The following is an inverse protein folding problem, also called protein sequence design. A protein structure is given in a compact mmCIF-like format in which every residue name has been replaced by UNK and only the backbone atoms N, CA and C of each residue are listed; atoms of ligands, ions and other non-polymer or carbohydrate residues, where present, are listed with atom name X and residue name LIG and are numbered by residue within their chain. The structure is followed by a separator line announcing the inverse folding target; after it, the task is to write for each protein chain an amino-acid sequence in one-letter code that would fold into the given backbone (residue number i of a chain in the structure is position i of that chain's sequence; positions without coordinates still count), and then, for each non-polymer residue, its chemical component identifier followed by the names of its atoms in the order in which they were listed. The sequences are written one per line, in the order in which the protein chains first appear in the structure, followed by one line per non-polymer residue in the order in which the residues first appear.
data_IF_161290221931
#
_entry.id   IF_161290221931
#
_cell.length_a   1.000
_cell.length_b   1.000
_cell.length_c   1.000
_cell.angle_alpha   90.00
_cell.angle_beta   90.00
_cell.angle_gamma   90.00
#
_symmetry.space_group_name_H-M   'P 1'
#
loop_
_entity.id
_entity.type
_entity.pdbx_description
1 polymer ?
#
# COMPACT_ATOMS: atom_id res chain seq x y z
N UNK A 1 1.19 5.14 2.91
CA UNK A 1 2.67 5.56 3.09
C UNK A 1 3.36 4.71 1.91
N UNK A 2 3.73 3.42 2.16
CA UNK A 2 4.38 2.72 1.44
C UNK A 2 3.63 2.30 0.34
N UNK A 3 2.48 2.05 0.17
CA UNK A 3 1.20 1.56 -0.68
C UNK A 3 0.71 3.22 -1.55
N UNK A 4 1.18 4.05 -1.51
CA UNK A 4 0.88 5.30 -1.67
C UNK A 4 2.09 6.01 -2.12
N UNK A 5 3.06 6.32 -1.49
CA UNK A 5 3.85 7.16 -1.91
C UNK A 5 5.49 6.51 -2.50
N UNK A 6 5.48 4.67 -2.88
CA UNK A 6 6.65 4.60 -3.11
C UNK A 6 6.06 3.88 -3.77
N UNK A 7 4.83 3.86 -4.83
CA UNK A 7 4.29 3.56 -6.53
C UNK A 7 4.80 3.96 -6.98
N UNK A 8 4.76 3.75 -8.48
CA UNK A 8 4.75 4.56 -9.53
C UNK A 8 3.76 4.52 -10.23
N UNK A 9 3.58 5.38 -10.99
CA UNK A 9 2.41 5.35 -11.93
C UNK A 9 2.30 3.61 -12.70
N UNK A 10 2.58 2.76 -12.71
CA UNK A 10 2.35 1.75 -13.57
C UNK A 10 2.05 0.55 -11.93
N UNK A 11 1.59 1.30 -11.04
CA UNK A 11 1.67 0.82 -9.46
C UNK A 11 2.53 -0.16 -8.85
N UNK A 12 3.50 -0.09 -9.17
CA UNK A 12 4.97 -1.45 -9.07
C UNK A 12 5.02 -0.36 -7.61
N UNK A 13 6.43 -0.95 -7.10
CA UNK A 13 7.02 -0.52 -6.08
C UNK A 13 8.51 0.33 -6.81
N UNK A 14 8.37 1.53 -6.55
CA UNK A 14 9.63 2.82 -6.59
C UNK A 14 10.68 1.58 -5.57
N UNK A 15 12.08 0.99 -5.69
CA UNK A 15 12.60 0.11 -4.98
C UNK A 15 13.88 1.21 -4.34
N UNK A 16 14.17 2.73 -4.75
CA UNK A 16 14.78 3.82 -4.19
C UNK A 16 13.90 4.54 -3.15
N UNK A 17 12.19 4.51 -3.46
CA UNK A 17 11.40 5.24 -2.43
C UNK A 17 11.26 4.49 -1.13
N UNK A 18 11.15 3.11 -1.80
CA UNK A 18 10.87 2.11 -0.51
C UNK A 18 12.06 1.95 0.57
N UNK A 19 13.43 1.90 -0.13
CA UNK A 19 14.50 1.76 0.65
C UNK A 19 14.70 2.45 1.55
N UNK A 20 14.92 4.18 0.96
CA UNK A 20 14.65 5.24 1.73
C UNK A 20 13.47 4.99 2.65
N UNK A 21 12.35 4.93 2.49
CA UNK A 21 11.24 4.87 3.55
C UNK A 21 11.61 3.67 4.81
N UNK A 22 12.20 2.51 4.27
CA UNK A 22 12.49 1.45 5.39
C UNK A 22 13.64 1.59 6.09
N UNK A 23 15.11 2.25 5.76
CA UNK A 23 15.67 2.78 6.67
C UNK A 23 15.63 3.37 7.55
N UNK A 24 14.98 4.75 7.12
CA UNK A 24 14.95 5.45 7.88
C UNK A 24 14.16 5.26 9.01
N UNK A 25 12.95 4.55 8.86
CA UNK A 25 11.75 3.93 9.37
C UNK A 25 12.68 3.11 10.61
N UNK A 26 13.71 1.63 10.22
CA UNK A 26 14.09 1.47 11.09
C UNK A 26 15.05 1.77 11.58
N UNK A 27 16.21 2.89 11.57
CA UNK A 27 16.49 3.66 12.52
C UNK A 27 16.40 4.09 13.31
N UNK A 28 15.21 4.58 13.48
CA UNK A 28 14.45 5.07 14.27
C UNK A 28 14.01 3.98 15.03
N UNK A 29 13.37 2.76 15.23
CA UNK A 29 12.51 1.79 14.97
C UNK A 29 12.63 0.96 14.26
N UNK A 30 13.82 -0.42 14.99
CA UNK A 30 14.52 -1.75 14.36
C UNK A 30 12.91 -2.22 14.56
N UNK A 31 12.85 -2.87 13.16
CA UNK A 31 11.55 -3.70 13.28
C UNK A 31 12.21 -5.47 13.86
N UNK A 32 11.32 -5.92 14.21
CA UNK A 32 11.56 -7.53 14.63
C UNK A 32 11.44 -8.90 13.27
N UNK A 33 12.22 -9.89 13.17
CA UNK A 33 12.32 -10.64 12.45
C UNK A 33 10.48 -10.99 12.33
N UNK A 34 9.67 -11.16 13.10
CA UNK A 34 8.30 -11.42 12.87
C UNK A 34 7.69 -9.92 12.15
N UNK A 35 7.84 -8.91 11.88
CA UNK A 35 7.61 -8.16 11.36
C UNK A 35 7.99 -7.70 10.05
N UNK A 36 9.52 -7.87 9.76
CA UNK A 36 10.09 -8.43 8.50
C UNK A 36 9.75 -9.46 7.63
N UNK A 37 9.78 -10.53 8.32
CA UNK A 37 9.16 -12.22 7.64
C UNK A 37 7.32 -11.48 6.80
N UNK A 38 6.40 -10.76 7.49
CA UNK A 38 5.32 -9.96 7.76
C UNK A 38 5.24 -9.36 6.24
N UNK A 39 6.33 -8.26 6.33
CA UNK A 39 6.40 -7.41 5.60
C UNK A 39 5.78 -7.71 3.97
N UNK A 40 5.85 -8.72 3.35
CA UNK A 40 4.83 -8.85 1.99
C UNK A 40 3.56 -8.88 2.04
N UNK A 41 3.04 -9.70 3.36
CA UNK A 41 1.64 -9.82 3.57
C UNK A 41 0.87 -8.89 4.10
N UNK A 42 2.14 -7.93 4.76
CA UNK A 42 1.33 -6.50 5.15
C UNK A 42 0.89 -5.32 3.97
N UNK A 43 2.00 -5.62 3.25
CA UNK A 43 1.70 -4.51 1.74
C UNK A 43 0.56 -5.06 1.40
N UNK A 44 0.31 -6.23 1.10
CA UNK A 44 -1.12 -7.32 0.51
C UNK A 44 -2.50 -6.55 1.40
N UNK A 45 -2.50 -6.84 2.30
CA UNK A 45 -3.47 -6.24 3.60
C UNK A 45 -3.60 -4.86 3.58
N UNK A 46 -2.83 -3.96 3.70
CA UNK A 46 -2.83 -2.40 3.48
C UNK A 46 -3.90 -2.67 1.76
N UNK A 47 -3.27 -2.71 0.62
CA UNK A 47 -3.50 -2.71 -0.37
C UNK A 47 -5.10 -3.21 -0.24
N UNK A 48 -5.27 -4.12 0.37
CA UNK A 48 -6.83 -4.66 0.42
C UNK A 48 -7.44 -4.09 1.15
N UNK A 49 -7.41 -3.27 2.30
CA UNK A 49 -7.74 -2.57 2.71
C UNK A 49 -8.60 -0.93 2.42
N UNK A 50 -7.14 -0.40 1.62
CA UNK A 50 -7.71 0.88 1.14
C UNK A 50 -8.67 0.65 0.00
N UNK A 51 -8.49 -0.82 -1.11
CA UNK A 51 -9.62 -1.01 -2.09
C UNK A 51 -10.67 -1.17 -1.51
N UNK A 52 -10.63 -1.89 -0.89
CA UNK A 52 -12.26 -1.77 0.19
C UNK A 52 -12.80 -0.70 0.72
N UNK A 53 -12.25 0.34 1.19
CA UNK A 53 -12.54 1.46 1.66
C UNK A 53 -13.03 2.03 0.09
N UNK A 54 -12.44 2.60 -0.89
CA UNK A 54 -12.64 2.96 -2.03
C UNK A 54 -13.70 2.78 -2.19
N UNK A 55 -14.14 1.35 -2.33
CA UNK A 55 -14.84 0.48 -3.23
C UNK A 55 -16.05 0.77 -2.32
N UNK A 56 -16.24 0.67 -0.97
CA UNK A 56 -17.02 1.33 -0.24
C UNK A 56 -17.55 2.30 -0.91
N UNK A 57 -16.64 3.71 -0.50
CA UNK A 57 -17.49 4.97 -0.72
C UNK A 57 -17.48 4.83 -1.94
N UNK A 58 -17.74 4.33 -2.62
CA UNK A 58 -18.37 4.58 -4.39
C UNK A 58 -19.85 3.65 -4.54
N UNK A 59 -20.04 3.23 -3.58
CA UNK A 59 -21.07 2.21 -3.84
C UNK A 59 -22.44 2.72 -2.24
N UNK A 60 -21.74 3.02 -1.35
CA UNK A 60 -22.34 3.98 -0.16
C UNK A 60 -22.10 5.73 -0.22
N UNK A 61 -22.06 6.32 -1.28
CA UNK A 61 -22.36 8.05 -1.69
C UNK A 61 -22.87 8.87 -0.06
N UNK A 62 -22.36 9.33 0.31
CA UNK A 62 -22.63 9.91 1.24
C UNK A 62 -23.60 11.08 1.24
N UNK A 63 -24.81 10.90 1.65
CA UNK A 63 -25.50 12.31 1.03
C UNK A 63 -25.25 13.65 1.68
N UNK A 64 -25.27 14.65 0.81
CA UNK A 64 -24.34 15.89 1.03
C UNK A 64 -22.54 15.88 1.32
N UNK A 65 -21.98 14.78 0.75
CA UNK A 65 -20.77 15.00 0.72
C UNK A 65 -20.37 16.03 -0.84
N UNK A 66 -19.45 16.46 -0.41
CA UNK A 66 -19.02 17.02 -1.61
C UNK A 66 -17.86 16.55 -2.58
N UNK A 67 -17.16 15.62 -1.75
CA UNK A 67 -16.37 15.22 -2.25
C UNK A 67 -16.44 13.56 -3.41
N UNK A 68 -16.19 13.90 -4.38
CA UNK A 68 -16.05 12.89 -5.04
C UNK A 68 -15.28 11.54 -5.04
N UNK A 69 -15.77 10.36 -5.21
CA UNK A 69 -15.36 9.33 -4.06
C UNK A 69 -13.57 9.47 -5.20
N UNK A 70 -12.51 8.64 -4.64
CA UNK A 70 -11.37 8.37 -5.19
C UNK A 70 -11.77 6.75 -6.02
N UNK A 71 -10.81 6.77 -7.27
CA UNK A 71 -11.36 5.71 -8.08
C UNK A 71 -10.72 4.48 -7.50
N UNK A 72 -11.20 3.57 -7.21
CA UNK A 72 -11.15 2.15 -6.43
C UNK A 72 -10.22 1.13 -7.66
N UNK A 73 -9.72 1.18 -8.39
CA UNK A 73 -9.11 0.55 -9.56
C UNK A 73 -7.56 1.01 -9.07
N UNK A 74 -7.44 1.89 -8.68
CA UNK A 74 -6.40 2.84 -8.26
C UNK A 74 -5.19 1.22 -7.22
N UNK A 75 -6.24 1.03 -6.30
CA UNK A 75 -5.42 0.14 -5.02
C UNK A 75 -5.77 -1.14 -5.22
N UNK A 76 -6.52 -1.46 -6.50
CA UNK A 76 -7.00 -3.12 -6.68
C UNK A 76 -5.41 -3.45 -7.93
N UNK A 77 -4.71 -2.62 -8.76
CA UNK A 77 -3.84 -2.99 -9.53
C UNK A 77 -2.50 -2.77 -8.57
N UNK A 78 -2.79 -2.00 -7.57
CA UNK A 78 -1.66 -1.88 -6.10
C UNK A 78 -1.80 -3.51 -5.65
N UNK A 79 -2.61 -4.17 -5.61
CA UNK A 79 -2.99 -5.37 -4.74
C UNK A 79 -2.58 -6.45 -5.31
N UNK A 80 -2.92 -6.33 -6.95
CA UNK A 80 -2.89 -7.06 -8.24
C UNK A 80 -1.10 -7.63 -8.51
N UNK A 81 -0.50 -6.36 -8.34
CA UNK A 81 0.75 -5.75 -8.57
C UNK A 81 1.58 -6.72 -7.17
N UNK A 82 1.28 -6.95 -5.84
CA UNK A 82 1.84 -7.74 -4.62
C UNK A 82 1.21 -8.60 -4.64
N UNK A 83 0.86 -9.35 -4.93
CA UNK A 83 -0.05 -10.46 -4.74
C UNK A 83 0.85 -11.37 -6.19
N UNK A 84 1.22 -10.50 -7.21
CA UNK A 84 1.70 -11.50 -8.46
C UNK A 84 3.23 -11.27 -8.39
N UNK A 85 3.70 -10.11 -7.59
CA UNK A 85 5.30 -9.94 -6.99
C UNK A 85 5.62 -9.81 -5.77
N UNK A 86 5.80 -10.64 -5.02
CA UNK A 86 5.95 -10.41 -3.48
C UNK A 86 7.25 -9.70 -2.70
N UNK A 87 6.69 -8.53 -2.32
CA UNK A 87 8.33 -7.69 -2.46
C UNK A 87 8.77 -8.07 -0.71
N UNK A 88 10.24 -8.82 -0.78
CA UNK A 88 11.02 -8.97 0.22
C UNK A 88 11.27 -8.16 1.15
N UNK A 89 11.44 -7.90 2.52
CA UNK A 89 12.52 -6.66 3.04
C UNK A 89 13.77 -6.40 2.49
N UNK A 90 13.71 -5.19 2.21
CA UNK A 90 15.08 -4.81 1.14
C UNK A 90 16.41 -4.42 1.79
N UNK A 91 16.53 -4.95 3.37
CA UNK A 91 17.94 -4.78 4.05
C UNK A 91 18.36 -6.33 4.47
#
# INVERSE_FOLDING_TARGET
MANDWCVTPQACLDPTRLSALLVAYHEKRPLTAAEIKHWPRMLVTAALRFWLSRLNDRFQPRTGSLLNPHDPTWFEHILSHHLEQPCPWPL
#
